data_IF_141760085153
#
_entry.id   IF_141760085153
#
_cell.length_a   1.000
_cell.length_b   1.000
_cell.length_c   1.000
_cell.angle_alpha   90.00
_cell.angle_beta   90.00
_cell.angle_gamma   90.00
#
_symmetry.space_group_name_H-M   'P 1'
#
loop_
_entity.id
_entity.type
_entity.pdbx_description
1 polymer ?
#
# COMPACT_ATOMS: atom_id res chain seq x y z
N UNK A 1 -19.49 2.36 -18.72
CA UNK A 1 -18.14 1.61 -18.57
C UNK A 1 -18.23 0.95 -17.46
N UNK A 2 -17.41 -0.31 -17.19
CA UNK A 2 -17.42 -1.17 -15.80
C UNK A 2 -16.30 -0.54 -14.78
N UNK A 3 -16.60 -0.81 -13.77
CA UNK A 3 -16.30 -0.34 -12.48
C UNK A 3 -14.82 -0.68 -12.46
N UNK A 4 -13.85 -0.18 -12.30
CA UNK A 4 -12.05 -0.72 -12.02
C UNK A 4 -12.17 -2.01 -11.27
N UNK A 5 -11.71 -2.54 -11.15
CA UNK A 5 -11.69 -3.93 -10.13
C UNK A 5 -10.33 -3.34 -9.17
N UNK A 6 -10.89 -3.76 -7.96
CA UNK A 6 -10.18 -3.02 -6.55
C UNK A 6 -9.28 -4.53 -6.36
N UNK A 7 -8.35 -3.95 -5.63
CA UNK A 7 -7.44 -4.69 -4.61
C UNK A 7 -6.86 -4.44 -3.39
N UNK A 8 -6.87 -5.07 -2.88
CA UNK A 8 -6.07 -5.23 -1.29
C UNK A 8 -3.91 -5.68 -1.94
N UNK A 9 -3.60 -4.87 -1.12
CA UNK A 9 -1.69 -4.92 -1.16
C UNK A 9 -1.08 -5.34 0.21
N UNK A 10 -0.78 -6.65 0.66
CA UNK A 10 -0.15 -7.33 1.47
C UNK A 10 0.93 -7.51 1.30
N UNK A 11 1.64 -7.03 3.02
CA UNK A 11 3.41 -6.52 2.66
C UNK A 11 3.62 -5.68 1.20
N UNK A 12 2.73 -4.68 1.00
CA UNK A 12 3.01 -3.55 0.20
C UNK A 12 4.20 -3.07 -0.03
N UNK A 13 5.18 -2.64 0.87
CA UNK A 13 6.62 -2.00 1.06
C UNK A 13 6.21 -0.65 0.34
N UNK A 14 7.16 -0.35 -0.61
CA UNK A 14 6.89 1.14 -0.99
C UNK A 14 5.93 1.42 -1.86
N UNK A 15 5.31 0.35 -2.14
CA UNK A 15 4.14 -0.08 -3.05
C UNK A 15 4.52 0.21 -4.78
N UNK A 16 5.74 -0.34 -4.97
CA UNK A 16 6.44 -1.04 -6.50
C UNK A 16 5.18 -1.81 -7.36
N UNK A 17 4.59 -2.27 -6.65
CA UNK A 17 3.05 -3.85 -7.09
C UNK A 17 2.09 -2.95 -7.21
N UNK A 18 1.97 -1.78 -6.29
CA UNK A 18 0.74 -1.09 -6.47
C UNK A 18 0.31 -0.36 -7.33
N UNK A 19 2.04 0.46 -7.63
CA UNK A 19 1.80 1.34 -9.07
C UNK A 19 1.96 0.87 -10.29
N UNK A 20 2.00 -0.47 -10.52
CA UNK A 20 1.63 -1.31 -11.55
C UNK A 20 0.15 -1.61 -11.80
N UNK A 21 -0.29 -2.06 -10.63
CA UNK A 21 -2.35 -2.11 -10.55
C UNK A 21 -2.51 -1.34 -11.21
N UNK A 22 -2.44 -0.04 -10.56
CA UNK A 22 -2.96 1.17 -10.57
C UNK A 22 -2.96 2.10 -12.14
N UNK A 23 -1.58 1.73 -12.77
CA UNK A 23 -1.67 2.14 -14.01
C UNK A 23 -2.37 0.79 -15.14
N UNK A 24 -2.52 -0.43 -15.05
CA UNK A 24 -2.91 -1.28 -15.47
C UNK A 24 -4.77 -1.03 -15.04
N UNK A 25 -5.41 0.04 -14.36
CA UNK A 25 -6.79 0.52 -14.34
C UNK A 25 -7.00 -0.10 -13.14
N UNK A 26 -6.72 -0.95 -12.18
CA UNK A 26 -6.91 -1.17 -11.09
C UNK A 26 -7.21 -0.10 -10.06
N UNK A 27 -8.29 -0.10 -9.01
CA UNK A 27 -8.12 0.63 -7.28
C UNK A 27 -7.72 0.15 -6.31
N UNK A 28 -6.71 0.81 -5.47
CA UNK A 28 -6.55 0.01 -4.48
C UNK A 28 -7.75 1.08 -3.46
N UNK A 29 -7.68 -0.48 -2.51
CA UNK A 29 -8.88 -0.56 -1.08
C UNK A 29 -7.98 -0.29 -0.22
N UNK A 30 -6.78 -1.16 0.24
CA UNK A 30 -5.98 -0.76 0.82
C UNK A 30 -4.63 -1.16 1.27
N UNK A 31 -3.62 -0.99 1.89
CA UNK A 31 -2.59 -1.23 2.04
C UNK A 31 -1.90 -1.71 3.07
N UNK A 32 -1.38 -2.70 3.42
CA UNK A 32 -0.94 -3.59 4.98
C UNK A 32 0.59 -3.12 5.07
N UNK A 33 1.01 -2.47 5.49
CA UNK A 33 2.95 -2.42 5.64
C UNK A 33 3.21 -2.07 7.10
N UNK A 34 4.37 -3.10 7.62
CA UNK A 34 4.88 -2.82 8.86
C UNK A 34 5.83 -1.76 8.94
N UNK A 35 6.72 -1.74 7.87
CA UNK A 35 7.83 -0.43 7.71
C UNK A 35 7.03 1.05 7.39
N UNK A 36 7.47 1.86 8.84
CA UNK A 36 6.59 3.04 9.06
C UNK A 36 7.45 4.14 7.50
N UNK A 37 8.74 3.81 7.29
CA UNK A 37 9.20 4.60 6.13
C UNK A 37 8.71 4.44 4.68
N UNK A 38 8.27 3.03 4.27
CA UNK A 38 7.14 2.48 3.17
C UNK A 38 5.84 2.90 3.07
N UNK A 39 5.04 3.24 4.63
CA UNK A 39 3.91 3.41 5.21
C UNK A 39 4.02 5.18 3.95
N UNK A 40 4.91 5.99 4.94
CA UNK A 40 4.93 7.28 4.17
C UNK A 40 5.25 7.11 2.88
N UNK A 41 5.87 6.88 1.95
CA UNK A 41 5.64 6.12 0.42
C UNK A 41 4.47 5.86 0.38
N UNK A 42 3.70 5.33 0.56
CA UNK A 42 2.56 4.50 -0.15
C UNK A 42 1.44 6.23 0.34
N UNK A 43 1.36 6.34 1.72
CA UNK A 43 0.67 7.66 1.39
C UNK A 43 0.90 8.93 0.89
N UNK A 44 2.19 8.73 0.61
CA UNK A 44 2.48 10.36 -0.34
C UNK A 44 2.25 9.69 -1.26
N UNK A 45 2.04 8.81 -2.22
CA UNK A 45 2.36 8.77 -3.40
C UNK A 45 0.21 8.41 -3.23
N UNK A 46 -0.31 7.64 -2.61
CA UNK A 46 -1.96 8.00 -2.94
C UNK A 46 -2.32 9.47 -2.83
N UNK A 47 -1.76 10.33 -2.03
CA UNK A 47 -1.94 11.32 -2.34
C UNK A 47 -1.76 12.33 -3.41
N UNK A 48 -0.80 11.92 -3.82
CA UNK A 48 -0.39 12.50 -5.34
C UNK A 48 -1.31 11.95 -6.21
N UNK A 49 -1.91 10.60 -6.35
CA UNK A 49 -2.75 9.99 -7.39
C UNK A 49 -3.88 10.76 -7.07
N UNK A 50 -4.45 11.27 -5.98
CA UNK A 50 -5.78 11.72 -5.63
C UNK A 50 -5.61 13.30 -6.12
N UNK A 51 -4.74 13.97 -5.68
CA UNK A 51 -4.58 15.31 -6.22
C UNK A 51 -4.17 15.29 -7.79
N UNK A 52 -3.57 14.40 -8.59
CA UNK A 52 -3.41 14.36 -10.04
C UNK A 52 -4.62 14.24 -10.61
N UNK A 53 -5.35 13.45 -10.04
CA UNK A 53 -7.54 13.16 -10.46
C UNK A 53 -8.31 14.19 -11.08
N UNK A 54 -7.71 15.42 -9.21
CA UNK A 54 -8.42 16.15 -9.27
C UNK A 54 -7.82 17.64 -9.52
N UNK A 55 -6.80 17.63 -10.40
CA UNK A 55 -6.03 19.06 -10.91
C UNK A 55 -5.28 19.38 -9.83
N UNK A 56 -4.86 19.11 -9.21
CA UNK A 56 -4.27 19.74 -7.45
C UNK A 56 -3.06 19.65 -7.65
N UNK A 57 -1.89 19.16 -8.67
CA UNK A 57 -0.68 19.10 -8.46
C UNK A 57 0.11 19.94 -8.04
N UNK A 58 -0.12 21.06 -8.14
CA UNK A 58 0.39 22.31 -7.40
C UNK A 58 0.79 22.04 -6.08
N UNK A 59 0.00 21.84 -5.57
CA UNK A 59 -0.24 21.35 -3.71
C UNK A 59 0.94 20.01 -3.82
N UNK A 60 1.04 18.97 -3.76
CA UNK A 60 1.65 18.42 -4.78
C UNK A 60 3.35 18.87 -4.35
N UNK A 61 3.75 19.78 -5.68
CA UNK A 61 4.45 20.65 -5.56
C UNK A 61 5.55 21.42 -5.33
N UNK A 62 4.14 22.02 -4.23
CA UNK A 62 4.88 22.68 -2.97
C UNK A 62 5.17 21.57 -1.89
N UNK A 63 4.76 20.45 -1.79
CA UNK A 63 5.54 19.75 -0.82
C UNK A 63 6.66 18.80 -1.25
N UNK A 64 7.22 19.17 -2.60
CA UNK A 64 8.37 18.64 -3.22
C UNK A 64 9.55 19.76 -3.30
N UNK A 65 8.87 20.83 -3.12
CA UNK A 65 9.81 22.53 -3.35
C UNK A 65 10.35 22.24 -1.69
N UNK A 66 9.27 21.70 -0.87
CA UNK A 66 9.86 21.81 0.77
C UNK A 66 9.09 22.94 1.33
N UNK A 67 8.26 23.82 0.70
CA UNK A 67 6.83 24.61 1.18
C UNK A 67 5.74 24.27 2.11
N UNK A 68 5.45 22.99 1.84
CA UNK A 68 4.73 22.54 3.05
C UNK A 68 5.05 21.44 3.20
N UNK A 69 4.92 20.92 4.52
CA UNK A 69 5.10 19.64 5.57
C UNK A 69 4.46 18.67 4.46
N UNK A 70 4.71 17.00 5.12
CA UNK A 70 4.06 16.11 4.92
C UNK A 70 2.68 15.62 5.61
N UNK A 71 3.05 16.55 6.85
CA UNK A 71 1.75 16.23 7.39
C UNK A 71 0.26 16.90 6.36
N UNK A 72 1.12 18.38 6.21
CA UNK A 72 0.01 19.61 5.62
C UNK A 72 0.06 18.77 4.01
N UNK A 73 0.49 17.89 3.32
CA UNK A 73 0.37 17.59 2.05
C UNK A 73 -0.91 16.50 2.56
N UNK A 74 -0.74 15.32 3.97
CA UNK A 74 -2.17 14.48 3.95
C UNK A 74 -3.27 15.53 4.14
N UNK A 75 -2.89 16.54 5.07
CA UNK A 75 -4.28 16.91 5.70
C UNK A 75 -5.15 17.56 4.13
N UNK A 76 -4.24 18.16 2.89
CA UNK A 76 -5.00 18.31 1.93
C UNK A 76 -5.62 17.45 0.91
N UNK A 77 -5.30 16.33 1.61
CA UNK A 77 -6.41 14.72 0.74
C UNK A 77 -7.58 14.18 1.41
N UNK A 78 -8.55 13.55 1.21
CA UNK A 78 -9.40 13.01 2.34
C UNK A 78 -8.56 12.08 3.12
N UNK A 79 -8.96 12.18 4.52
CA UNK A 79 -9.00 11.09 5.95
C UNK A 79 -8.43 9.61 5.17
N UNK A 80 -9.72 9.68 4.68
CA UNK A 80 -9.97 8.00 4.29
C UNK A 80 -8.88 7.27 3.14
N UNK A 81 -8.30 8.04 2.79
CA UNK A 81 -7.52 7.82 1.93
C UNK A 81 -6.00 7.72 2.30
N UNK A 82 -5.52 8.61 3.77
CA UNK A 82 -4.57 7.98 4.37
C UNK A 82 -4.42 7.36 5.25
N UNK A 83 -5.76 6.52 5.60
CA UNK A 83 -6.01 5.96 6.71
C UNK A 83 -5.94 4.31 6.21
N UNK A 84 -6.33 4.42 4.51
CA UNK A 84 -6.29 2.76 3.73
C UNK A 84 -4.97 2.56 3.72
N UNK A 85 -3.88 3.02 3.96
CA UNK A 85 -2.81 2.53 4.42
C UNK A 85 -2.29 2.31 5.80
N UNK A 86 -2.55 0.97 6.29
CA UNK A 86 -2.34 0.61 7.53
C UNK A 86 -1.42 0.06 7.73
N UNK A 87 -0.62 0.12 9.13
CA UNK A 87 0.98 0.72 9.80
C UNK A 87 0.65 -0.29 10.53
N UNK A 88 1.04 -1.95 10.09
CA UNK A 88 0.79 -3.17 11.24
C UNK A 88 1.34 -4.18 10.32
N UNK A 89 2.18 -4.96 11.47
CA UNK A 89 3.05 -6.32 11.35
C UNK A 89 1.63 -6.91 11.08
N UNK A 90 1.84 -8.34 10.19
CA UNK A 90 0.63 -9.16 9.80
C UNK A 90 1.35 -10.62 10.64
N UNK A 91 0.12 -10.68 11.86
CA UNK A 91 0.78 -11.64 12.88
C UNK A 91 -0.82 -12.12 13.46
N UNK A 92 -0.43 -13.28 14.10
CA UNK A 92 -1.57 -13.80 15.08
C UNK A 92 -2.89 -12.70 16.01
N UNK A 93 -1.93 -12.02 16.27
CA UNK A 93 -2.60 -10.54 17.26
C UNK A 93 -2.87 -9.43 16.66
N UNK A 94 -2.21 -9.18 15.38
CA UNK A 94 -2.77 -7.79 14.88
C UNK A 94 -3.84 -8.02 13.97
N UNK A 95 -4.07 -9.63 13.33
CA UNK A 95 -5.33 -9.60 12.39
C UNK A 95 -6.42 -9.50 12.53
N UNK A 96 -6.91 -9.71 13.74
CA UNK A 96 -8.11 -9.22 14.35
C UNK A 96 -8.31 -7.11 13.99
N UNK A 97 -7.37 -6.67 14.44
CA UNK A 97 -7.35 -5.03 13.85
C UNK A 97 -7.38 -4.78 12.58
N UNK A 98 -6.61 -5.68 11.76
CA UNK A 98 -6.49 -5.44 10.51
C UNK A 98 -7.46 -5.75 9.38
N UNK A 99 -8.01 -6.82 9.85
CA UNK A 99 -9.69 -7.24 9.14
C UNK A 99 -10.29 -6.25 9.87
N UNK A 100 -11.05 -5.52 10.90
CA UNK A 100 -11.93 -4.68 11.05
C UNK A 100 -11.54 -3.35 10.16
N UNK A 101 -10.24 -2.88 10.16
CA UNK A 101 -9.94 -1.43 9.43
C UNK A 101 -10.14 -1.64 7.68
N UNK A 102 -9.72 -3.08 7.48
CA UNK A 102 -10.19 -3.44 6.15
C UNK A 102 -11.99 -3.42 5.56
N UNK A 103 -12.65 -3.99 7.00
CA UNK A 103 -14.40 -4.04 6.68
C UNK A 103 -14.47 -2.58 6.68
N UNK A 104 -13.93 -2.05 7.29
CA UNK A 104 -14.69 -0.85 7.57
C UNK A 104 -14.25 0.11 6.35
N UNK A 105 -13.27 -0.31 5.76
CA UNK A 105 -13.08 0.80 4.22
C UNK A 105 -13.95 -0.24 3.54
N UNK A 106 -13.84 -1.24 3.43
CA UNK A 106 -15.08 -2.12 2.23
C UNK A 106 -16.56 -1.71 2.29
N UNK A 107 -16.77 -1.32 3.64
CA UNK A 107 -18.21 -0.37 3.85
C UNK A 107 -18.95 -1.59 3.11
N UNK A 108 -19.07 -2.83 3.47
CA UNK A 108 -19.79 -3.80 3.09
C UNK A 108 -20.08 -4.46 1.01
N UNK A 109 -18.88 -3.73 0.60
CA UNK A 109 -18.79 -4.01 -0.64
C UNK A 109 -17.49 -5.19 -0.99
N UNK A 110 -17.83 -5.82 -2.05
CA UNK A 110 -16.93 -6.84 -2.23
C UNK A 110 -15.40 -6.39 -2.79
N UNK A 111 -14.38 -7.34 -2.22
CA UNK A 111 -13.22 -7.20 -3.06
C UNK A 111 -12.38 -8.00 -4.41
N UNK A 112 -12.27 -7.23 -5.15
CA UNK A 112 -11.74 -8.13 -6.30
C UNK A 112 -10.46 -9.15 -6.92
N UNK A 113 -9.43 -8.65 -5.59
CA UNK A 113 -8.42 -9.03 -5.59
C UNK A 113 -7.29 -8.84 -4.31
N UNK A 114 -6.53 -9.81 -4.02
CA UNK A 114 -5.61 -9.70 -2.84
C UNK A 114 -4.28 -10.02 -3.89
N UNK A 115 -3.34 -8.95 -3.26
CA UNK A 115 -1.72 -8.75 -3.78
C UNK A 115 -0.64 -8.91 -2.67
N UNK A 116 0.15 -9.61 -2.69
CA UNK A 116 1.36 -9.07 -2.07
C UNK A 116 2.51 -10.07 -1.80
N UNK A 117 4.00 -9.69 -1.35
CA UNK A 117 4.83 -10.24 -1.50
C UNK A 117 5.31 -10.30 -0.23
N UNK A 118 4.82 -11.95 0.37
CA UNK A 118 5.57 -12.05 1.72
C UNK A 118 7.01 -12.23 1.84
N UNK A 119 7.39 -12.06 3.12
CA UNK A 119 8.92 -11.72 2.73
C UNK A 119 9.59 -13.45 3.20
N UNK A 120 10.28 -13.89 2.03
CA UNK A 120 10.84 -14.75 1.39
C UNK A 120 12.06 -15.67 2.38
N UNK A 121 12.45 -14.68 3.67
CA UNK A 121 13.77 -14.88 4.56
C UNK A 121 13.84 -16.44 4.58
N UNK A 122 13.08 -16.85 5.31
CA UNK A 122 13.33 -18.80 5.59
C UNK A 122 13.72 -19.41 4.65
N UNK A 123 13.33 -19.01 3.71
CA UNK A 123 14.33 -20.20 2.14
C UNK A 123 15.25 -19.41 1.75
N UNK A 124 15.44 -18.20 1.85
CA UNK A 124 16.73 -17.74 1.22
C UNK A 124 18.07 -18.08 1.86
N UNK A 125 17.82 -19.08 3.15
CA UNK A 125 18.91 -19.32 3.38
C UNK A 125 19.41 -21.26 2.89
N UNK A 126 18.22 -21.66 2.33
CA UNK A 126 18.62 -22.61 1.69
C UNK A 126 19.07 -22.46 0.29
N UNK A 127 20.06 -22.13 0.25
CA UNK A 127 21.16 -21.98 -1.26
C UNK A 127 22.38 -22.88 -0.55
N UNK A 128 22.15 -23.86 -0.01
CA UNK A 128 23.54 -24.73 0.34
C UNK A 128 23.09 -26.25 0.55
N UNK A 129 21.56 -26.34 0.70
CA UNK A 129 21.29 -27.82 0.34
C UNK A 129 22.26 -28.54 -0.67
N UNK A 130 23.44 -28.57 -0.01
CA UNK A 130 24.45 -29.02 -0.92
C UNK A 130 24.37 -30.89 -1.36
N UNK A 131 24.15 -30.91 -2.61
CA UNK A 131 24.16 -32.62 -2.85
C UNK A 131 25.17 -33.25 -1.91
N UNK A 132 25.15 -34.33 -1.40
CA UNK A 132 26.02 -35.02 -0.99
C UNK A 132 27.64 -35.20 -1.82
N UNK A 133 26.98 -35.22 -3.18
CA UNK A 133 28.02 -35.85 -3.98
C UNK A 133 28.04 -34.94 -5.20
N UNK A 134 28.58 -33.33 -4.98
CA UNK A 134 28.93 -32.99 -5.65
C UNK A 134 29.91 -32.71 -7.07
N UNK A 135 29.09 -33.02 -8.32
CA UNK A 135 29.59 -33.18 -9.39
C UNK A 135 28.18 -32.74 -10.29
#
# INVERSE_FOLDING_TARGET
MSKPLTFLDLFAGAGGLSEGFIRAGYSPVAHVEMDAAACYTLKTRAAYHWLKKHGKLDIYSDYLYGKISRSELYDSVPESLISSVINSEISEDSLPFIFSEIDDILDGKSLDLVIGGPPCQAYSLVGRSRDERGI
#
